data_IF_727314219979
#
_entry.id   IF_727314219979
#
_cell.length_a   1.000
_cell.length_b   1.000
_cell.length_c   1.000
_cell.angle_alpha   90.00
_cell.angle_beta   90.00
_cell.angle_gamma   90.00
#
_symmetry.space_group_name_H-M   'P 1'
#
loop_
_entity.id
_entity.type
_entity.pdbx_description
1 polymer ?
#
# COMPACT_ATOMS: atom_id res chain seq x y z
N UNK A 1 23.65 0.10 9.02
CA UNK A 1 22.95 0.69 8.00
C UNK A 1 21.75 1.14 8.35
N UNK A 2 21.11 -0.34 8.51
CA UNK A 2 19.70 -0.53 8.77
C UNK A 2 19.63 -0.43 10.63
N UNK A 3 20.24 -0.27 11.18
CA UNK A 3 20.06 0.44 12.81
C UNK A 3 19.69 2.08 12.38
N UNK A 4 20.68 2.08 11.62
CA UNK A 4 20.62 4.32 11.54
C UNK A 4 19.31 4.79 11.17
N UNK A 5 18.65 3.98 9.93
CA UNK A 5 17.72 4.19 9.59
C UNK A 5 16.44 3.90 10.04
N UNK A 6 16.72 2.56 10.88
CA UNK A 6 15.25 2.67 11.43
C UNK A 6 15.47 3.77 13.04
N UNK A 7 16.53 4.13 13.50
CA UNK A 7 16.57 5.32 14.68
C UNK A 7 16.33 6.22 14.49
N UNK A 8 16.90 6.68 13.42
CA UNK A 8 16.26 7.52 12.49
C UNK A 8 14.76 8.28 11.90
N UNK A 9 14.36 7.06 11.55
CA UNK A 9 12.75 7.16 10.98
C UNK A 9 12.04 7.44 12.76
N UNK A 10 12.48 5.91 13.40
CA UNK A 10 11.82 6.19 15.16
C UNK A 10 11.88 7.27 15.91
N UNK A 11 12.85 8.14 15.89
CA UNK A 11 12.78 9.55 16.57
C UNK A 11 12.74 10.95 15.98
N UNK A 12 12.26 10.68 14.36
CA UNK A 12 11.22 11.53 13.81
C UNK A 12 12.25 12.24 12.59
N UNK A 13 13.72 11.90 12.84
CA UNK A 13 14.49 12.56 11.92
C UNK A 13 14.19 12.42 10.52
N UNK A 14 12.90 12.94 9.82
CA UNK A 14 12.80 12.06 8.66
C UNK A 14 13.65 12.86 7.39
N UNK A 15 14.41 14.10 7.75
CA UNK A 15 15.51 14.36 6.82
C UNK A 15 16.72 13.26 6.69
N UNK A 16 16.65 13.01 7.67
CA UNK A 16 18.28 11.62 7.51
C UNK A 16 17.61 10.30 7.42
N UNK A 17 16.46 10.47 7.22
CA UNK A 17 15.81 9.02 7.34
C UNK A 17 15.96 9.17 5.85
N UNK A 18 15.54 9.44 4.75
CA UNK A 18 15.04 9.75 3.29
C UNK A 18 16.36 10.01 3.13
N UNK A 19 17.72 10.41 3.50
CA UNK A 19 19.01 10.41 3.08
C UNK A 19 19.62 9.01 3.11
N UNK A 20 19.14 8.12 3.89
CA UNK A 20 19.29 6.77 4.51
C UNK A 20 18.81 6.42 3.37
N UNK A 21 17.43 5.86 3.58
CA UNK A 21 16.32 5.41 2.27
C UNK A 21 16.90 5.41 0.88
N UNK A 22 17.74 6.62 0.47
CA UNK A 22 17.99 7.06 -0.77
C UNK A 22 19.30 6.01 -1.01
N UNK A 23 19.82 5.40 -0.28
CA UNK A 23 21.16 4.56 -0.42
C UNK A 23 21.05 3.11 -0.79
N UNK A 24 19.60 2.52 -0.14
CA UNK A 24 19.06 1.49 -0.21
C UNK A 24 18.05 1.54 -1.66
N UNK A 25 17.71 -0.16 -2.11
CA UNK A 25 17.01 -0.45 -3.02
C UNK A 25 15.64 -0.38 -2.38
N UNK A 26 14.17 0.00 -3.37
CA UNK A 26 13.18 0.08 -2.76
C UNK A 26 12.61 -1.25 -1.75
N UNK A 27 12.80 -2.57 -2.71
CA UNK A 27 13.27 -3.70 -2.35
C UNK A 27 13.43 -4.07 -0.61
N UNK A 28 14.58 -3.40 -0.72
CA UNK A 28 15.24 -3.80 0.62
C UNK A 28 14.93 -2.51 1.85
N UNK A 29 14.14 -1.38 1.10
CA UNK A 29 13.85 -0.58 2.00
C UNK A 29 11.83 -1.05 2.63
N UNK A 30 11.70 -2.25 1.38
CA UNK A 30 9.98 -2.58 1.77
C UNK A 30 10.74 -3.86 3.03
N UNK A 31 11.03 -4.84 2.61
CA UNK A 31 11.35 -5.59 3.73
C UNK A 31 11.76 -5.05 4.84
N UNK A 32 12.26 -4.14 4.87
CA UNK A 32 12.52 -3.14 6.33
C UNK A 32 11.81 -2.53 6.95
N UNK A 33 11.02 -1.97 6.24
CA UNK A 33 9.71 -1.89 6.63
C UNK A 33 8.27 -2.52 7.44
N UNK A 34 8.65 -3.19 6.39
CA UNK A 34 7.26 -4.36 6.72
C UNK A 34 7.69 -5.10 8.23
N UNK A 35 9.22 -5.11 8.12
CA UNK A 35 9.83 -6.12 8.80
C UNK A 35 9.22 -5.90 10.24
N UNK A 36 9.91 -4.14 10.28
CA UNK A 36 9.68 -3.39 11.44
C UNK A 36 8.08 -3.17 12.30
N UNK A 37 7.34 -2.89 10.99
CA UNK A 37 6.00 -2.00 11.20
C UNK A 37 5.44 -3.34 11.78
N UNK A 38 5.74 -4.79 11.77
CA UNK A 38 5.00 -5.68 11.90
C UNK A 38 5.43 -6.12 13.73
N UNK A 39 6.96 -6.05 13.51
CA UNK A 39 7.48 -5.97 15.16
C UNK A 39 7.25 -4.93 16.06
N UNK A 40 7.12 -3.44 15.81
CA UNK A 40 6.73 -2.31 16.56
C UNK A 40 5.66 -1.26 15.50
N UNK A 41 5.35 -1.90 15.79
CA UNK A 41 4.04 -0.98 14.92
C UNK A 41 3.75 0.65 15.68
N UNK A 42 4.52 1.64 14.26
CA UNK A 42 4.41 2.82 14.88
C UNK A 42 4.01 4.07 13.68
N UNK A 43 3.17 4.58 14.01
CA UNK A 43 2.74 5.92 13.04
C UNK A 43 3.47 6.76 11.98
N UNK A 44 4.61 6.80 12.56
CA UNK A 44 6.25 7.69 12.51
C UNK A 44 5.93 7.19 10.99
N UNK A 45 5.93 5.60 10.54
CA UNK A 45 6.46 5.34 9.33
C UNK A 45 5.88 5.53 8.26
N UNK A 46 4.22 6.06 8.63
CA UNK A 46 3.68 6.96 7.67
C UNK A 46 4.00 8.19 7.49
N UNK A 47 4.57 8.75 8.17
CA UNK A 47 5.05 10.30 7.79
C UNK A 47 6.74 10.39 7.28
N UNK A 48 6.90 9.26 7.64
CA UNK A 48 8.03 9.14 7.01
C UNK A 48 7.69 8.49 5.10
N UNK A 49 7.41 8.01 4.73
CA UNK A 49 7.01 7.08 3.78
C UNK A 49 6.08 8.24 3.21
N UNK A 50 5.12 9.01 3.43
CA UNK A 50 4.75 10.46 2.97
C UNK A 50 5.68 11.53 2.65
N UNK A 51 6.13 11.62 3.18
CA UNK A 51 7.44 12.73 3.18
C UNK A 51 8.01 12.34 2.27
N UNK A 52 8.94 11.09 2.14
CA UNK A 52 9.27 10.21 1.07
C UNK A 52 8.87 9.98 0.08
N UNK A 53 7.62 9.98 -0.64
CA UNK A 53 6.71 10.31 -1.70
C UNK A 53 6.61 11.63 -2.49
N UNK A 54 6.69 12.94 -1.41
CA UNK A 54 6.35 14.68 -1.46
C UNK A 54 7.42 14.88 -2.74
N UNK A 55 8.67 14.25 -3.28
CA UNK A 55 9.73 14.63 -3.99
C UNK A 55 9.36 14.01 -5.04
N UNK A 56 8.34 12.01 -5.34
CA UNK A 56 9.06 10.72 -5.69
C UNK A 56 7.40 10.50 -5.97
N UNK A 57 7.42 10.63 -7.61
CA UNK A 57 6.43 9.73 -8.17
C UNK A 57 6.39 7.93 -8.32
N UNK A 58 6.71 7.25 -7.12
CA UNK A 58 7.21 5.99 -7.37
C UNK A 58 5.51 5.43 -6.46
N UNK A 59 5.25 4.44 -7.87
CA UNK A 59 3.73 3.09 -7.34
C UNK A 59 4.47 2.27 -5.91
N UNK A 60 5.60 1.86 -6.61
CA UNK A 60 5.88 1.22 -5.15
C UNK A 60 6.06 1.46 -3.75
N UNK A 61 6.30 2.80 -4.00
CA UNK A 61 6.20 3.77 -2.47
C UNK A 61 4.54 3.74 -2.04
N UNK A 62 3.92 4.07 -2.64
CA UNK A 62 2.65 3.97 -3.10
C UNK A 62 1.87 2.51 -2.34
N UNK A 63 2.59 1.57 -3.00
CA UNK A 63 2.31 0.24 -2.38
C UNK A 63 2.13 -0.11 -1.13
N UNK A 64 3.79 0.12 -0.76
CA UNK A 64 4.36 0.16 0.43
C UNK A 64 3.56 0.48 1.56
N UNK A 65 2.94 1.98 1.27
CA UNK A 65 2.33 2.34 2.15
C UNK A 65 0.85 1.73 2.44
N UNK A 66 0.24 1.19 1.61
CA UNK A 66 -1.01 0.56 1.74
C UNK A 66 -1.07 -0.36 2.39
N UNK A 67 0.45 -1.43 1.49
CA UNK A 67 0.33 -2.46 2.64
C UNK A 67 0.40 -2.16 4.02
N UNK A 68 1.57 -1.03 4.58
CA UNK A 68 1.80 -1.09 5.81
C UNK A 68 0.28 -1.43 6.44
N UNK A 69 -0.48 -0.21 5.86
CA UNK A 69 -1.44 0.63 6.67
C UNK A 69 -2.50 -0.27 6.91
N UNK A 70 -2.70 -0.96 5.80
CA UNK A 70 -3.86 -2.59 5.78
C UNK A 70 -3.60 -3.55 6.09
N UNK A 71 -2.46 -4.30 6.62
CA UNK A 71 -1.37 -5.02 7.49
C UNK A 71 -0.87 -4.98 8.86
N UNK A 72 0.41 -4.69 8.79
CA UNK A 72 0.58 -3.96 10.13
C UNK A 72 0.17 -2.81 11.09
N UNK A 73 -0.80 -1.67 10.40
CA UNK A 73 -0.99 -1.08 10.62
C UNK A 73 -2.39 -1.06 11.07
N UNK A 74 -3.65 -1.92 10.31
CA UNK A 74 -4.84 -2.22 10.10
C UNK A 74 -5.61 -2.04 11.46
N UNK A 75 -4.82 -1.87 12.68
CA UNK A 75 -5.97 -1.72 13.83
C UNK A 75 -5.67 -0.18 14.23
N UNK A 76 -5.23 0.74 13.85
CA UNK A 76 -5.60 1.86 13.55
C UNK A 76 -6.59 2.62 12.56
N UNK A 77 -7.40 3.24 13.89
CA UNK A 77 -8.62 4.20 13.05
C UNK A 77 -8.28 4.47 11.75
N UNK A 78 -8.95 4.40 10.68
CA UNK A 78 -8.76 4.91 9.09
C UNK A 78 -7.37 4.56 8.55
N UNK A 79 -6.69 3.19 8.81
CA UNK A 79 -5.62 2.52 8.34
C UNK A 79 -6.35 2.58 6.75
N UNK A 80 -7.21 1.62 6.77
CA UNK A 80 -7.94 1.28 5.47
C UNK A 80 -8.27 2.32 4.30
N UNK A 81 -8.88 3.46 5.28
CA UNK A 81 -9.19 4.42 4.18
C UNK A 81 -7.80 5.69 3.56
N UNK A 82 -6.34 5.44 4.47
CA UNK A 82 -5.22 5.78 4.23
C UNK A 82 -4.42 5.21 3.29
N UNK A 83 -5.27 3.15 3.11
CA UNK A 83 -4.48 2.00 2.65
C UNK A 83 -4.58 2.40 0.79
N UNK A 84 -5.85 2.18 1.14
CA UNK A 84 -6.93 2.43 -0.49
C UNK A 84 -6.71 3.90 -1.03
N UNK A 85 -6.37 4.88 -0.38
CA UNK A 85 -5.91 5.89 -1.09
C UNK A 85 -4.65 6.29 -1.64
N UNK A 86 -3.57 5.20 -1.26
CA UNK A 86 -2.21 4.63 -1.43
C UNK A 86 -2.31 3.49 -2.31
N UNK A 87 -3.61 2.87 -2.64
CA UNK A 87 -3.54 2.18 -3.56
C UNK A 87 -4.42 2.32 -4.73
N UNK A 88 -4.48 3.59 -4.81
CA UNK A 88 -5.61 4.13 -5.82
C UNK A 88 -4.17 4.92 -6.80
N UNK A 89 -3.82 5.27 -5.78
CA UNK A 89 -2.38 6.26 -6.19
C UNK A 89 -1.03 5.05 -7.81
N UNK A 90 -1.58 4.23 -6.97
CA UNK A 90 -0.15 2.90 -7.50
C UNK A 90 -1.40 2.97 -8.85
N UNK A 91 -2.57 2.35 -9.48
CA UNK A 91 -3.76 2.50 -10.26
C UNK A 91 -3.29 3.83 -11.28
N UNK A 92 -3.28 5.02 -10.78
CA UNK A 92 -2.94 6.50 -11.21
C UNK A 92 -1.87 5.98 -12.11
N UNK A 93 -1.04 5.65 -11.17
CA UNK A 93 0.67 6.18 -11.94
C UNK A 93 1.01 4.84 -12.98
N UNK A 94 0.61 3.99 -12.60
CA UNK A 94 0.87 2.26 -13.39
C UNK A 94 -0.98 1.46 -13.95
N UNK A 95 -1.78 2.20 -14.24
CA UNK A 95 -2.97 2.00 -14.96
C UNK A 95 -2.95 0.52 -15.37
N UNK A 96 -2.25 -0.08 -15.89
CA UNK A 96 -1.84 -1.74 -16.71
C UNK A 96 -1.40 -2.70 -15.53
N UNK A 97 -1.04 -2.37 -14.35
CA UNK A 97 -0.27 -3.07 -13.98
C UNK A 97 -1.09 -3.79 -13.06
N UNK A 98 -1.51 -5.24 -13.62
CA UNK A 98 -2.52 -6.28 -13.10
C UNK A 98 -2.38 -6.49 -11.19
N UNK A 99 -1.48 -6.37 -10.65
CA UNK A 99 -1.19 -6.82 -9.25
C UNK A 99 -1.87 -5.60 -8.46
N UNK A 100 -1.59 -4.20 -8.86
CA UNK A 100 -2.34 -3.50 -8.18
C UNK A 100 -3.84 -3.22 -8.27
N UNK A 101 -4.19 -3.37 -9.90
CA UNK A 101 -5.40 -3.50 -9.82
C UNK A 101 -6.22 -4.55 -9.08
N UNK A 102 -5.87 -5.59 -9.25
CA UNK A 102 -6.30 -6.68 -8.45
C UNK A 102 -6.16 -6.48 -6.84
N UNK A 103 -5.06 -5.95 -6.39
CA UNK A 103 -5.09 -5.57 -5.14
C UNK A 103 -6.32 -4.76 -4.21
N UNK A 104 -6.51 -3.52 -5.41
CA UNK A 104 -8.03 -2.93 -5.18
C UNK A 104 -8.79 -3.43 -4.63
N UNK A 105 -8.97 -4.60 -4.83
CA UNK A 105 -10.56 -5.42 -4.65
C UNK A 105 -10.57 -6.08 -3.14
N UNK A 106 -8.90 -6.13 -2.47
CA UNK A 106 -9.16 -6.49 -0.97
C UNK A 106 -9.91 -5.16 -0.34
N UNK A 107 -9.60 -4.37 -0.80
CA UNK A 107 -10.38 -3.20 0.17
C UNK A 107 -11.89 -3.02 0.12
N UNK A 108 -12.59 -3.92 -1.12
CA UNK A 108 -14.33 -4.09 -1.25
C UNK A 108 -14.60 -5.44 0.21
N UNK A 109 -13.66 -5.78 0.51
CA UNK A 109 -13.99 -7.20 1.55
C UNK A 109 -13.77 -6.48 3.13
N UNK A 110 -12.74 -5.21 3.31
CA UNK A 110 -13.18 -4.37 4.39
C UNK A 110 -14.43 -4.14 5.03
N UNK A 111 -14.96 -3.75 6.87
CA UNK A 111 -15.62 -3.86 7.24
C UNK A 111 -16.25 -2.02 6.79
N UNK A 112 -15.23 -1.10 6.78
CA UNK A 112 -15.32 0.22 6.63
C UNK A 112 -16.04 0.64 5.10
N UNK A 113 -16.81 -0.34 4.38
CA UNK A 113 -17.08 -0.18 3.19
C UNK A 113 -15.93 1.11 2.47
N UNK A 114 -14.97 0.55 2.38
CA UNK A 114 -14.11 1.62 1.70
C UNK A 114 -14.06 2.08 0.08
N UNK A 115 -14.81 0.60 -0.31
CA UNK A 115 -14.48 0.35 -1.12
C UNK A 115 -15.72 -0.07 -1.46
N UNK A 116 -16.73 1.18 -2.13
CA UNK A 116 -18.73 0.58 -2.38
C UNK A 116 -18.46 -0.68 -3.38
N UNK A 117 -19.57 -2.05 -2.65
CA UNK A 117 -19.39 -3.04 -3.66
C UNK A 117 -19.95 -2.93 -4.96
N UNK A 118 -20.50 -1.87 -5.48
CA UNK A 118 -20.91 -1.69 -6.71
C UNK A 118 -19.55 -1.54 -7.43
N UNK A 119 -18.96 -0.23 -7.30
CA UNK A 119 -17.83 0.06 -7.46
C UNK A 119 -16.82 -0.98 -7.94
N UNK A 120 -16.77 -1.72 -7.07
CA UNK A 120 -15.50 -3.08 -7.01
C UNK A 120 -16.46 -4.02 -8.09
N UNK A 121 -17.35 -4.23 -7.89
CA UNK A 121 -18.22 -5.64 -8.75
C UNK A 121 -17.64 -4.63 -10.53
N UNK A 122 -17.76 -3.77 -10.52
CA UNK A 122 -17.35 -3.07 -11.83
C UNK A 122 -15.81 -3.34 -12.41
N UNK A 123 -15.11 -3.01 -10.98
CA UNK A 123 -13.96 -2.97 -10.96
C UNK A 123 -13.43 -4.58 -11.40
N UNK A 124 -13.59 -5.35 -10.90
CA UNK A 124 -13.34 -6.87 -11.36
C UNK A 124 -13.74 -7.01 -12.62
N UNK A 125 -14.83 -6.71 -13.15
CA UNK A 125 -15.20 -6.74 -14.37
C UNK A 125 -14.22 -6.07 -15.41
N UNK A 126 -14.18 -4.98 -15.25
CA UNK A 126 -12.73 -4.46 -15.79
C UNK A 126 -11.44 -5.03 -15.92
N UNK A 127 -10.99 -5.62 -14.55
CA UNK A 127 -9.98 -6.65 -14.94
C UNK A 127 -10.02 -7.52 -15.85
N UNK A 128 -11.29 -8.79 -15.98
CA UNK A 128 -11.45 -9.48 -16.54
C UNK A 128 -11.58 -9.54 -18.13
N UNK A 129 -12.01 -8.18 -18.41
CA UNK A 129 -12.15 -7.73 -19.77
C UNK A 129 -10.71 -7.47 -20.54
N UNK A 130 -9.43 -7.30 -19.92
CA UNK A 130 -8.23 -7.16 -19.80
C UNK A 130 -7.87 -8.29 -19.66
N UNK A 131 -7.63 -9.16 -18.17
CA UNK A 131 -7.52 -10.83 -18.04
C UNK A 131 -8.51 -11.83 -17.98
N UNK A 132 -9.15 -12.18 -19.01
CA UNK A 132 -10.00 -13.06 -18.96
C UNK A 132 -9.92 -14.30 -17.81
N UNK A 133 -8.86 -14.48 -17.42
CA UNK A 133 -8.49 -15.35 -16.59
C UNK A 133 -7.91 -15.16 -15.31
N UNK A 134 -8.34 -14.10 -15.23
CA UNK A 134 -7.53 -13.40 -13.49
C UNK A 134 -8.62 -13.89 -12.20
N UNK A 135 -7.95 -14.96 -11.75
CA UNK A 135 -8.55 -15.54 -10.74
C UNK A 135 -8.88 -14.88 -9.16
N UNK A 136 -8.20 -13.57 -9.18
CA UNK A 136 -8.68 -12.57 -7.96
C UNK A 136 -9.71 -12.00 -8.71
N UNK A 137 -9.99 -11.69 -9.68
CA UNK A 137 -11.41 -10.92 -10.14
C UNK A 137 -12.56 -11.91 -9.97
N UNK A 138 -12.22 -13.01 -10.54
CA UNK A 138 -13.11 -14.30 -10.84
C UNK A 138 -13.47 -14.89 -9.60
N UNK A 139 -13.43 -14.86 -8.79
CA UNK A 139 -13.26 -15.20 -6.73
C UNK A 139 -13.83 -13.88 -6.46
N UNK A 140 -13.69 -12.66 -6.82
CA UNK A 140 -14.25 -11.38 -6.34
C UNK A 140 -15.69 -11.65 -6.71
N UNK A 141 -15.98 -11.55 -7.89
CA UNK A 141 -18.01 -11.82 -8.58
C UNK A 141 -18.07 -12.99 -7.70
N UNK A 142 -17.89 -14.72 -7.89
CA UNK A 142 -18.55 -15.27 -7.13
C UNK A 142 -18.88 -15.27 -6.23
N UNK A 143 -17.76 -14.72 -4.94
CA UNK A 143 -18.40 -14.54 -4.06
C UNK A 143 -19.03 -13.39 -3.37
N UNK A 144 -19.59 -12.12 -4.48
CA UNK A 144 -20.51 -11.11 -4.09
C UNK A 144 -21.96 -11.49 -4.92
N UNK A 145 -22.07 -12.49 -5.34
CA UNK A 145 -23.29 -12.80 -6.59
C UNK A 145 -24.29 -13.41 -5.57
#
# INVERSE_FOLDING_TARGET
MHDLLKDTIYRGDIVNAIAHANKISIEELEDLLMEWSFNEPNIIVCTFLTSYLESRSDARLHSLASDILCHPLCHLEGAYLAAFYHAKKCIELEPNNMQYREFLLFFAGVSENVFEEKSAMNWAKEILKDDPNNEVAKNYIKENL
#
